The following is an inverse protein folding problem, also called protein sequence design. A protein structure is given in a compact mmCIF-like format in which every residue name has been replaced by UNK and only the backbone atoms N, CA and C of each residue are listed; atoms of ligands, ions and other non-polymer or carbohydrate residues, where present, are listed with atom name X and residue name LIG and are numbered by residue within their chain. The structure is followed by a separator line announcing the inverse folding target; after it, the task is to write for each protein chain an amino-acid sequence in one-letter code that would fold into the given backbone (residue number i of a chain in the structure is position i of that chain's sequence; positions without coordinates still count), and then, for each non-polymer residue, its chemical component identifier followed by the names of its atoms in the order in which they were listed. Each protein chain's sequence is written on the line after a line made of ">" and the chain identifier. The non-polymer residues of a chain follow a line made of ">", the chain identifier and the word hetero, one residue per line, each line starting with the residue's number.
data_IF_886229404213
#
_entry.id   IF_886229404213
#
_cell.length_a   1.000
_cell.length_b   1.000
_cell.length_c   1.000
_cell.angle_alpha   90.00
_cell.angle_beta   90.00
_cell.angle_gamma   90.00
#
_symmetry.space_group_name_H-M   'P 1'
#
loop_
_entity.id
_entity.type
_entity.pdbx_description
1 polymer ?
#
# COMPACT_ATOMS: atom_id res chain seq x y z
N UNK A 1 -20.17 -11.57 -3.91
CA UNK A 1 -19.27 -12.39 -3.62
C UNK A 1 -18.44 -11.92 -2.32
N UNK A 2 -18.80 -12.84 -1.35
CA UNK A 2 -18.34 -12.77 0.04
C UNK A 2 -16.58 -12.82 -0.15
N UNK A 3 -15.65 -12.17 0.13
CA UNK A 3 -14.19 -11.99 -0.07
C UNK A 3 -14.04 -11.97 1.59
N UNK A 4 -12.28 -12.29 1.84
CA UNK A 4 -11.69 -12.20 2.84
C UNK A 4 -10.48 -11.03 2.82
N UNK A 5 -9.60 -10.61 3.83
CA UNK A 5 -9.11 -9.90 3.57
C UNK A 5 -7.64 -10.03 4.84
N UNK A 6 -6.42 -10.07 4.06
CA UNK A 6 -5.22 -10.36 5.13
C UNK A 6 -4.27 -9.26 4.61
N UNK A 7 -3.73 -8.80 6.29
CA UNK A 7 -3.13 -7.86 5.93
C UNK A 7 -3.67 -6.70 5.53
N UNK A 8 -4.46 -6.25 6.24
CA UNK A 8 -5.41 -5.56 5.23
C UNK A 8 -4.91 -4.10 6.14
N UNK A 9 -4.13 -3.62 6.73
CA UNK A 9 -3.79 -2.38 7.33
C UNK A 9 -5.26 -1.21 7.46
N UNK A 10 -4.65 -0.14 6.62
CA UNK A 10 -6.20 0.61 7.06
C UNK A 10 -7.51 0.20 6.20
N UNK A 11 -7.34 -0.61 5.19
CA UNK A 11 -8.18 -1.42 4.63
C UNK A 11 -8.09 -0.58 3.32
N UNK A 12 -7.66 -0.29 2.71
CA UNK A 12 -7.47 0.74 0.85
C UNK A 12 -7.90 -0.58 0.25
N UNK A 13 -7.31 -1.54 0.21
CA UNK A 13 -7.33 -2.64 -0.72
C UNK A 13 -9.09 -3.43 -0.14
N UNK A 14 -9.57 -3.20 0.39
CA UNK A 14 -10.73 -3.93 0.76
C UNK A 14 -12.01 -2.81 0.72
N UNK A 15 -11.59 -1.53 0.42
CA UNK A 15 -12.39 -0.42 0.11
C UNK A 15 -12.81 -0.18 -1.21
N UNK A 16 -11.56 -0.41 -2.14
CA UNK A 16 -11.72 -1.01 -3.27
C UNK A 16 -12.38 -1.87 -4.22
N UNK A 17 -12.61 -3.17 -3.14
CA UNK A 17 -13.09 -4.32 -3.35
C UNK A 17 -14.56 -3.62 -3.38
N UNK A 18 -14.89 -3.30 -1.79
CA UNK A 18 -16.26 -3.04 -1.76
C UNK A 18 -16.92 -1.99 -2.75
N UNK A 19 -16.09 -1.06 -3.50
CA UNK A 19 -16.81 -0.07 -4.36
C UNK A 19 -16.69 -0.78 -5.78
N UNK A 20 -16.13 -2.19 -5.72
CA UNK A 20 -16.55 -2.69 -6.76
C UNK A 20 -17.63 -3.66 -6.79
N UNK A 21 -18.51 -3.99 -5.40
CA UNK A 21 -19.44 -4.86 -5.28
C UNK A 21 -18.82 -6.02 -4.47
N UNK A 22 -18.16 -6.31 -4.36
CA UNK A 22 -17.87 -7.56 -2.80
C UNK A 22 -17.88 -7.13 -1.89
N UNK A 23 -18.54 -8.01 -1.41
CA UNK A 23 -18.66 -8.27 0.30
C UNK A 23 -17.52 -8.53 1.44
N UNK A 24 -16.78 -7.96 1.93
CA UNK A 24 -15.15 -8.10 2.75
C UNK A 24 -16.04 -8.09 4.01
N UNK A 25 -16.15 -9.81 4.19
CA UNK A 25 -16.58 -10.55 5.43
C UNK A 25 -16.17 -10.01 6.94
N UNK A 26 -14.77 -10.84 6.26
CA UNK A 26 -13.88 -10.87 7.47
C UNK A 26 -12.56 -10.41 6.77
N UNK A 27 -11.68 -9.82 7.78
CA UNK A 27 -10.48 -9.02 7.62
C UNK A 27 -9.28 -9.80 8.99
N UNK A 28 -8.18 -9.34 8.47
CA UNK A 28 -6.78 -9.70 9.27
C UNK A 28 -5.86 -8.90 9.34
N UNK A 29 -5.50 -8.08 10.66
CA UNK A 29 -4.63 -7.33 10.75
C UNK A 29 -4.07 -7.27 12.11
N UNK A 30 -2.39 -7.12 11.82
CA UNK A 30 -1.65 -8.02 13.37
C UNK A 30 -1.41 -5.97 13.94
N UNK A 31 -1.55 -5.25 13.44
CA UNK A 31 -1.00 -4.05 14.40
C UNK A 31 -1.58 -3.02 14.74
N UNK A 32 -2.01 -2.84 15.57
CA UNK A 32 -2.51 -2.08 17.25
C UNK A 32 -3.32 -0.68 16.54
N UNK A 33 -1.97 -0.08 16.16
CA UNK A 33 -2.31 1.22 15.73
C UNK A 33 -2.95 1.30 14.69
N UNK A 34 -3.89 0.33 13.76
CA UNK A 34 -4.58 0.53 12.90
C UNK A 34 -5.56 0.38 13.05
N UNK A 35 -6.20 -0.74 13.82
CA UNK A 35 -7.25 -1.38 14.10
C UNK A 35 -8.68 -0.43 14.53
N UNK A 36 -8.42 0.82 15.00
CA UNK A 36 -9.57 1.64 15.44
C UNK A 36 -9.79 2.46 13.65
N UNK A 37 -8.73 3.27 13.06
CA UNK A 37 -8.75 2.97 11.30
C UNK A 37 -9.44 2.26 11.13
N UNK A 38 -9.42 1.29 10.70
CA UNK A 38 -9.69 -0.23 10.02
C UNK A 38 -11.57 -0.07 10.23
N UNK A 39 -11.77 -0.37 11.98
CA UNK A 39 -12.92 -0.46 12.11
C UNK A 39 -14.23 0.07 12.14
N UNK A 40 -13.65 1.65 12.23
CA UNK A 40 -14.46 2.86 11.96
C UNK A 40 -15.11 3.17 10.03
N UNK A 41 -13.63 2.71 9.45
CA UNK A 41 -13.90 2.66 7.96
C UNK A 41 -14.55 1.39 7.44
N UNK A 42 -14.81 0.21 8.09
CA UNK A 42 -15.15 -1.08 7.87
C UNK A 42 -16.31 -1.70 7.90
N UNK A 43 -17.43 -0.86 9.29
CA UNK A 43 -17.83 -1.17 10.66
C UNK A 43 -18.83 -2.93 10.45
N UNK A 44 -18.95 -2.84 8.67
CA UNK A 44 -19.45 -4.36 8.40
C UNK A 44 -18.67 -6.03 8.44
N UNK A 45 -17.37 -5.06 8.41
CA UNK A 45 -16.57 -6.46 8.13
C UNK A 45 -15.83 -7.07 9.76
N UNK A 46 -15.77 -8.16 10.20
CA UNK A 46 -15.27 -8.61 11.35
C UNK A 46 -13.87 -8.65 11.22
N UNK A 47 -13.09 -7.88 12.37
CA UNK A 47 -11.55 -7.67 12.44
C UNK A 47 -10.76 -8.87 13.15
N UNK A 48 -10.21 -9.74 12.50
CA UNK A 48 -9.30 -10.45 13.10
C UNK A 48 -7.81 -9.57 13.43
N UNK A 49 -7.60 -9.80 15.23
CA UNK A 49 -6.38 -8.65 15.78
C UNK A 49 -5.29 -10.00 15.50
N UNK A 50 -5.51 -11.35 15.81
CA UNK A 50 -4.46 -11.80 15.84
C UNK A 50 -3.12 -11.71 15.16
N UNK A 51 -2.00 -12.50 14.96
CA UNK A 51 -1.24 -12.90 13.61
C UNK A 51 -1.57 -14.24 12.63
N UNK A 52 -1.44 -13.94 11.60
CA UNK A 52 -1.86 -14.50 10.78
C UNK A 52 -1.53 -16.42 11.31
N UNK A 53 0.04 -15.88 11.49
CA UNK A 53 0.68 -17.75 12.06
C UNK A 53 -0.48 -18.31 13.11
N UNK A 54 -1.33 -17.60 14.01
CA UNK A 54 -1.87 -18.22 15.12
C UNK A 54 -3.65 -18.10 14.39
N UNK A 55 -3.76 -17.83 13.58
CA UNK A 55 -5.23 -18.22 12.97
C UNK A 55 -5.34 -19.50 12.12
N UNK A 56 -6.38 -21.00 12.80
CA UNK A 56 -6.48 -21.53 12.22
C UNK A 56 -7.06 -21.81 10.90
N UNK A 57 -6.70 -22.42 9.66
CA UNK A 57 -7.64 -21.99 8.39
C UNK A 57 -8.87 -22.32 8.48
N UNK A 58 -9.56 -23.58 9.83
CA UNK A 58 -10.82 -23.64 9.45
C UNK A 58 -11.71 -22.53 10.61
N UNK A 59 -11.00 -21.35 11.38
CA UNK A 59 -11.61 -20.35 11.92
C UNK A 59 -12.19 -18.77 10.67
N UNK A 60 -10.99 -19.46 9.54
CA UNK A 60 -11.45 -18.43 8.40
C UNK A 60 -12.64 -18.72 7.87
N UNK A 61 -13.63 -17.36 7.58
CA UNK A 61 -14.99 -17.98 6.72
C UNK A 61 -14.36 -18.79 5.49
N UNK A 62 -15.54 -19.53 4.81
CA UNK A 62 -15.44 -19.86 3.46
C UNK A 62 -15.49 -18.42 3.18
N UNK A 63 -15.16 -18.41 1.72
CA UNK A 63 -15.21 -17.09 1.01
C UNK A 63 -14.95 -17.45 -0.48
N UNK A 64 -15.63 -16.46 -1.50
CA UNK A 64 -15.32 -16.18 -3.21
C UNK A 64 -14.17 -16.30 -3.17
N UNK A 65 -13.47 -15.09 -2.72
CA UNK A 65 -11.94 -14.79 -3.09
C UNK A 65 -11.16 -14.04 -1.68
N UNK A 66 -10.00 -14.50 -1.59
CA UNK A 66 -9.05 -14.16 -0.74
C UNK A 66 -8.18 -12.48 -1.01
N UNK A 67 -7.77 -11.81 -0.32
CA UNK A 67 -7.45 -10.48 -1.16
C UNK A 67 -5.74 -10.04 0.26
N UNK A 68 -5.19 -9.79 -0.22
CA UNK A 68 -3.96 -9.31 0.83
C UNK A 68 -2.60 -9.00 -0.10
N UNK A 69 -1.65 -8.53 1.13
CA UNK A 69 -0.50 -7.78 0.79
C UNK A 69 0.31 -8.08 1.95
N UNK A 70 0.93 -9.90 1.64
CA UNK A 70 1.59 -10.33 2.29
C UNK A 70 3.16 -9.72 2.32
N UNK A 71 3.83 -9.60 3.55
CA UNK A 71 5.01 -8.21 3.50
C UNK A 71 5.86 -9.15 2.83
N UNK A 72 6.94 -8.21 2.13
CA UNK A 72 7.65 -8.62 0.82
C UNK A 72 9.60 -8.92 1.86
N UNK A 73 9.44 -8.81 2.68
CA UNK A 73 10.75 -8.66 3.70
C UNK A 73 10.89 -10.39 3.98
N UNK A 74 10.13 -11.35 3.67
CA UNK A 74 10.19 -12.63 4.22
C UNK A 74 10.58 -13.04 2.47
N UNK A 75 10.55 -12.85 1.18
CA UNK A 75 10.63 -13.38 -0.03
C UNK A 75 12.22 -12.98 -0.40
N UNK A 76 13.19 -12.31 -0.01
CA UNK A 76 14.64 -11.96 0.05
C UNK A 76 15.55 -13.17 0.74
N UNK A 77 14.78 -13.31 1.47
CA UNK A 77 15.40 -14.78 2.06
C UNK A 77 14.93 -16.14 2.29
N UNK A 78 13.76 -16.25 1.73
CA UNK A 78 13.14 -17.49 1.31
C UNK A 78 14.07 -18.50 0.02
N UNK A 79 14.53 -17.35 -0.74
CA UNK A 79 15.22 -17.65 -1.62
C UNK A 79 16.90 -18.96 -1.22
N UNK A 80 16.96 -18.62 -0.28
CA UNK A 80 18.06 -19.45 0.47
C UNK A 80 18.07 -20.13 1.34
N UNK A 81 16.99 -21.33 1.12
CA UNK A 81 16.39 -22.29 1.59
C UNK A 81 16.60 -22.01 3.60
N UNK A 82 16.99 -21.27 4.14
CA UNK A 82 16.85 -20.89 5.26
C UNK A 82 15.22 -20.31 5.89
N UNK A 83 14.16 -20.13 4.95
CA UNK A 83 13.05 -19.57 4.94
C UNK A 83 12.04 -20.17 6.45
N UNK A 84 12.22 -21.25 6.63
CA UNK A 84 10.98 -21.92 7.88
C UNK A 84 11.24 -21.54 8.77
N UNK A 85 12.28 -21.19 8.98
CA UNK A 85 13.11 -20.41 10.68
C UNK A 85 12.62 -18.86 10.79
N UNK A 86 12.68 -17.95 9.43
CA UNK A 86 12.70 -16.31 9.77
C UNK A 86 11.03 -16.43 9.65
N UNK A 87 10.59 -15.22 11.11
CA UNK A 87 9.19 -15.35 11.13
C UNK A 87 8.87 -14.56 10.42
N UNK A 88 9.35 -14.32 9.21
CA UNK A 88 8.99 -13.19 8.40
C UNK A 88 8.36 -13.93 6.71
N UNK A 89 9.31 -15.28 6.61
CA UNK A 89 9.02 -16.21 5.61
C UNK A 89 8.31 -16.60 6.08
N UNK A 90 7.31 -16.75 7.14
CA UNK A 90 6.61 -17.51 7.48
C UNK A 90 4.95 -16.72 7.45
N UNK A 91 4.80 -15.73 7.68
CA UNK A 91 3.48 -14.94 6.60
C UNK A 91 3.26 -15.01 5.45
N UNK A 92 4.05 -15.46 4.46
CA UNK A 92 3.67 -15.45 3.49
C UNK A 92 3.27 -17.10 3.23
N UNK A 93 4.31 -17.91 3.89
CA UNK A 93 3.37 -18.90 3.74
C UNK A 93 2.13 -19.46 4.44
N UNK A 94 2.14 -19.14 5.31
CA UNK A 94 0.55 -18.83 6.46
C UNK A 94 -0.73 -18.43 5.10
N UNK A 95 -0.24 -17.21 4.30
CA UNK A 95 -1.10 -16.79 3.30
C UNK A 95 -1.36 -18.11 2.59
N UNK A 96 -0.32 -19.00 2.01
CA UNK A 96 -0.34 -19.79 1.15
C UNK A 96 -1.43 -21.28 1.59
N UNK A 97 -0.91 -21.23 2.94
CA UNK A 97 -1.66 -22.33 4.14
C UNK A 97 -2.96 -22.00 4.05
N UNK A 98 -3.75 -20.82 4.21
CA UNK A 98 -5.04 -20.32 4.03
C UNK A 98 -5.69 -20.72 2.57
N UNK A 99 -4.88 -20.10 1.83
CA UNK A 99 -5.06 -20.28 0.51
C UNK A 99 -5.50 -21.65 -0.30
N UNK A 100 -4.53 -22.23 0.07
CA UNK A 100 -4.67 -24.13 -0.02
C UNK A 100 -5.94 -24.62 0.67
N UNK A 101 -6.26 -23.97 1.80
CA UNK A 101 -7.19 -24.48 2.76
C UNK A 101 -8.30 -24.16 2.50
N UNK A 102 -9.15 -22.99 2.15
CA UNK A 102 -10.04 -22.35 1.56
C UNK A 102 -10.34 -22.64 0.14
N UNK A 103 -9.42 -22.89 -0.27
CA UNK A 103 -10.14 -23.12 -2.13
C UNK A 103 -10.68 -22.17 -3.07
N UNK A 104 -10.54 -20.52 -2.20
CA UNK A 104 -11.63 -19.38 -3.59
C UNK A 104 -11.27 -19.53 -4.46
N UNK A 105 -12.34 -18.80 -5.30
CA UNK A 105 -12.59 -18.88 -6.66
C UNK A 105 -11.17 -18.26 -7.13
N UNK A 106 -11.01 -17.21 -6.76
CA UNK A 106 -9.69 -16.18 -6.92
C UNK A 106 -9.11 -15.79 -5.24
N UNK A 107 -7.52 -14.92 -5.98
CA UNK A 107 -7.11 -14.50 -4.70
C UNK A 107 -6.36 -12.92 -5.62
N UNK A 108 -6.19 -12.16 -4.58
CA UNK A 108 -4.96 -10.81 -5.18
C UNK A 108 -4.20 -11.22 -3.87
N UNK A 109 -3.05 -11.14 -4.40
CA UNK A 109 -1.72 -10.41 -3.78
C UNK A 109 -0.82 -9.61 -3.95
N UNK A 110 -1.26 -8.20 -3.51
CA UNK A 110 0.18 -7.14 -3.86
C UNK A 110 1.09 -7.45 -3.09
N UNK A 111 1.90 -6.64 -3.73
CA UNK A 111 3.57 -6.15 -3.31
C UNK A 111 4.19 -5.16 -4.02
N UNK A 112 5.28 -4.89 -3.28
CA UNK A 112 5.94 -3.90 -3.93
C UNK A 112 6.82 -4.13 -4.96
N UNK A 113 7.17 -2.91 -5.91
CA UNK A 113 7.97 -3.29 -7.18
C UNK A 113 9.45 -4.04 -6.59
N UNK A 114 9.72 -3.79 -5.75
CA UNK A 114 11.40 -3.97 -5.82
C UNK A 114 11.75 -5.86 -5.47
N UNK A 115 10.18 -6.35 -5.83
CA UNK A 115 10.15 -7.95 -5.92
C UNK A 115 10.47 -8.19 -7.24
N UNK A 116 10.82 -6.98 -8.59
CA UNK A 116 10.76 -7.73 -9.88
C UNK A 116 12.31 -7.00 -10.14
N UNK A 117 13.37 -6.93 -9.35
CA UNK A 117 14.48 -6.50 -9.27
C UNK A 117 15.63 -8.35 -9.41
N UNK A 118 16.07 -8.28 -10.37
CA UNK A 118 16.69 -9.55 -10.82
C UNK A 118 17.36 -10.61 -9.81
N UNK A 119 17.76 -9.66 -8.69
CA UNK A 119 18.20 -10.25 -7.60
C UNK A 119 17.36 -11.41 -6.62
N UNK A 120 16.07 -11.32 -7.03
CA UNK A 120 15.28 -11.34 -6.88
C UNK A 120 14.24 -12.52 -7.18
N UNK A 121 15.00 -13.05 -8.25
CA UNK A 121 14.39 -13.80 -9.52
C UNK A 121 13.68 -15.66 -9.14
N UNK A 122 14.64 -15.52 -8.51
CA UNK A 122 14.15 -17.02 -8.10
C UNK A 122 13.38 -17.06 -7.00
N UNK A 123 13.32 -16.24 -5.78
CA UNK A 123 12.00 -16.50 -4.84
C UNK A 123 11.05 -15.84 -5.73
N UNK A 124 10.80 -14.78 -6.61
CA UNK A 124 9.74 -14.69 -7.47
C UNK A 124 9.40 -15.52 -8.56
N UNK A 125 10.18 -16.65 -8.89
CA UNK A 125 9.90 -17.82 -9.59
C UNK A 125 9.13 -18.55 -8.43
N UNK A 126 9.45 -19.19 -7.64
CA UNK A 126 9.31 -20.03 -6.14
C UNK A 126 7.92 -19.71 -6.29
N UNK A 127 7.44 -18.05 -5.81
CA UNK A 127 5.99 -17.68 -5.54
C UNK A 127 5.43 -17.77 -6.19
N UNK A 128 5.40 -17.80 -7.20
CA UNK A 128 4.23 -18.33 -8.52
C UNK A 128 4.37 -19.69 -8.93
N UNK A 129 5.34 -20.38 -8.64
CA UNK A 129 4.83 -21.83 -8.34
C UNK A 129 3.93 -22.47 -7.08
N UNK A 130 4.20 -21.72 -5.65
CA UNK A 130 3.55 -21.97 -4.90
C UNK A 130 2.39 -21.11 -4.92
N UNK A 131 1.79 -20.51 -5.82
CA UNK A 131 0.73 -20.11 -5.83
C UNK A 131 0.01 -20.69 -7.05
N UNK A 132 0.68 -21.46 -8.03
CA UNK A 132 -0.15 -22.40 -9.14
C UNK A 132 -0.46 -23.53 -8.80
N UNK A 133 0.15 -24.06 -7.39
CA UNK A 133 0.40 -25.17 -6.86
C UNK A 133 -0.64 -25.71 -5.83
N UNK A 134 -1.54 -24.20 -5.57
CA UNK A 134 -1.81 -24.27 -4.52
C UNK A 134 -3.62 -24.73 -4.33
N UNK A 135 -3.52 -26.27 -3.36
CA UNK A 135 -4.41 -26.94 -4.00
C UNK A 135 -5.05 -27.41 -5.13
N UNK A 136 -6.28 -27.05 -5.29
CA UNK A 136 -6.95 -27.04 -6.68
C UNK A 136 -5.89 -26.73 -8.05
N UNK A 137 -4.99 -25.78 -7.46
CA UNK A 137 -4.31 -24.65 -8.39
C UNK A 137 -4.62 -23.48 -8.81
N UNK A 138 -4.19 -22.34 -9.34
CA UNK A 138 -4.71 -21.47 -9.52
C UNK A 138 -4.30 -20.93 -10.98
N UNK A 139 -4.61 -20.28 -11.83
CA UNK A 139 -4.48 -19.91 -13.28
C UNK A 139 -3.56 -18.30 -12.85
N UNK A 140 -2.61 -18.15 -12.77
CA UNK A 140 -1.68 -16.92 -12.63
C UNK A 140 -1.54 -15.81 -13.37
N UNK A 141 -2.06 -15.12 -13.37
CA UNK A 141 -1.48 -13.65 -14.22
C UNK A 141 -1.14 -12.62 -12.77
N UNK A 142 0.26 -11.65 -13.30
CA UNK A 142 0.51 -11.24 -12.90
C UNK A 142 1.34 -9.47 -13.48
N UNK A 143 1.13 -8.29 -13.09
CA UNK A 143 1.30 -7.81 -13.76
C UNK A 143 2.18 -6.16 -12.67
N UNK A 144 3.04 -5.43 -13.05
CA UNK A 144 3.54 -4.38 -12.45
C UNK A 144 2.10 -3.15 -12.41
N UNK A 145 1.86 -2.64 -11.94
CA UNK A 145 0.76 -1.32 -11.92
C UNK A 145 1.47 -0.48 -11.27
N UNK A 146 0.65 0.53 -12.32
CA UNK A 146 0.98 2.40 -11.65
C UNK A 146 -0.06 2.54 -11.27
N UNK A 147 -0.43 2.95 -9.66
CA UNK A 147 -1.39 3.75 -9.60
C UNK A 147 -2.29 5.01 -10.69
N UNK A 148 -1.05 5.55 -10.99
CA UNK A 148 -1.41 6.71 -11.68
C UNK A 148 -2.12 6.55 -12.83
N UNK A 149 -2.02 5.29 -13.75
CA UNK A 149 -2.23 4.93 -14.65
C UNK A 149 -4.04 4.34 -14.97
N UNK A 150 -4.34 4.54 -13.27
CA UNK A 150 -5.89 4.18 -13.02
C UNK A 150 -6.44 5.09 -12.45
N UNK A 151 -6.48 6.67 -12.71
CA UNK A 151 -6.93 7.69 -11.90
C UNK A 151 -6.86 8.17 -10.34
N UNK A 152 -5.56 7.50 -10.13
CA UNK A 152 -4.82 7.47 -8.61
C UNK A 152 -3.75 9.51 -8.81
N UNK A 153 -3.85 10.16 -8.32
CA UNK A 153 -2.85 11.24 -8.84
C UNK A 153 -1.06 11.08 -8.02
N UNK A 154 -1.19 9.58 -7.90
CA UNK A 154 0.46 9.32 -7.13
C UNK A 154 0.83 8.15 -8.11
N UNK A 155 2.34 8.46 -8.16
CA UNK A 155 3.65 7.78 -8.64
C UNK A 155 3.62 6.43 -7.65
N UNK A 156 2.84 5.50 -7.82
CA UNK A 156 3.16 4.32 -7.09
C UNK A 156 3.28 3.09 -7.27
N UNK A 157 4.27 2.39 -7.76
CA UNK A 157 4.24 1.09 -8.35
C UNK A 157 3.93 -0.15 -7.32
N UNK A 158 3.11 -0.91 -7.89
CA UNK A 158 2.96 -2.68 -7.20
C UNK A 158 2.84 -3.24 -7.83
N UNK A 159 3.41 -4.29 -7.71
CA UNK A 159 2.86 -5.91 -8.24
C UNK A 159 1.45 -6.69 -7.82
N UNK A 160 1.06 -6.74 -8.88
CA UNK A 160 -0.43 -7.74 -8.21
C UNK A 160 -0.06 -8.96 -9.07
N UNK A 161 -0.77 -10.13 -8.11
CA UNK A 161 -0.58 -12.12 -8.35
C UNK A 161 -2.46 -12.01 -8.21
N UNK A 162 -2.61 -12.03 -8.98
CA UNK A 162 -4.18 -12.38 -9.71
C UNK A 162 -4.33 -14.53 -9.72
N UNK A 163 -4.59 -14.55 -9.15
CA UNK A 163 -4.74 -16.31 -8.91
C UNK A 163 -6.53 -16.50 -9.25
N UNK A 164 -6.97 -17.11 -10.57
CA UNK A 164 -8.34 -17.68 -10.85
C UNK A 164 -8.23 -19.22 -11.07
N UNK A 165 -8.83 -19.90 -10.25
CA UNK A 165 -8.79 -21.38 -9.44
C UNK A 165 -8.91 -22.13 -11.42
N UNK A 166 -7.98 -23.28 -11.24
CA UNK A 166 -7.98 -23.49 -12.48
C UNK A 166 -9.26 -24.70 -12.83
N UNK A 167 -10.54 -24.87 -12.25
CA UNK A 167 -11.52 -25.36 -12.55
C UNK A 167 -12.64 -24.19 -12.93
N UNK A 168 -12.18 -23.10 -12.73
CA UNK A 168 -12.85 -22.31 -14.01
C UNK A 168 -12.83 -21.76 -15.01
N UNK A 169 -12.02 -22.56 -15.51
CA UNK A 169 -10.80 -22.01 -17.05
C UNK A 169 -11.42 -20.48 -17.50
N UNK A 170 -10.91 -20.17 -16.62
CA UNK A 170 -10.89 -18.33 -16.70
C UNK A 170 -9.45 -18.07 -16.62
N UNK A 171 -9.22 -16.64 -17.28
CA UNK A 171 -7.53 -15.84 -16.93
C UNK A 171 -8.29 -14.74 -16.94
N UNK A 172 -7.43 -13.86 -15.75
CA UNK A 172 -7.97 -12.74 -15.46
C UNK A 172 -6.67 -11.66 -16.66
N UNK A 173 -7.51 -10.81 -17.19
CA UNK A 173 -6.49 -9.70 -17.53
C UNK A 173 -6.52 -8.22 -17.38
N UNK A 174 -5.46 -7.60 -16.77
CA UNK A 174 -5.54 -6.62 -16.47
C UNK A 174 -6.19 -5.55 -16.96
N UNK A 175 -6.94 -4.59 -16.63
CA UNK A 175 -7.44 -3.46 -17.45
C UNK A 175 -6.26 -2.78 -17.97
N UNK A 176 -6.58 -1.75 -19.20
CA UNK A 176 -5.75 -1.09 -19.71
C UNK A 176 -5.77 0.02 -19.28
N UNK A 177 -4.10 0.73 -18.95
CA UNK A 177 -3.89 1.93 -18.45
C UNK A 177 -4.73 3.08 -19.06
N UNK A 178 -5.04 4.13 -18.37
CA UNK A 178 -5.64 5.54 -18.64
C UNK A 178 -4.54 6.32 -19.36
N UNK A 179 -5.13 6.86 -20.41
CA UNK A 179 -3.85 7.80 -20.96
C UNK A 179 -4.00 9.52 -20.39
N UNK A 180 -5.25 10.07 -19.93
CA UNK A 180 -5.18 11.12 -19.30
C UNK A 180 -4.64 10.82 -17.71
N UNK A 181 -3.97 11.67 -16.90
CA UNK A 181 -3.55 11.31 -15.82
C UNK A 181 -4.30 12.18 -14.45
N UNK A 182 -4.67 12.08 -13.31
CA UNK A 182 -5.07 13.07 -12.42
C UNK A 182 -3.13 13.71 -12.32
N UNK A 183 -3.71 14.76 -11.64
CA UNK A 183 -2.20 15.83 -11.23
C UNK A 183 -2.79 16.18 -9.61
N UNK A 184 -1.51 16.62 -9.20
CA UNK A 184 -2.29 17.74 -7.72
C UNK A 184 -2.70 18.47 -7.85
N UNK A 185 -2.31 19.43 -9.52
CA UNK A 185 -3.12 20.15 -9.05
C UNK A 185 -5.31 20.11 -8.89
N UNK A 186 -5.14 19.03 -9.55
CA UNK A 186 -7.18 18.30 -10.23
C UNK A 186 -7.28 18.36 -8.55
N UNK A 187 -6.49 17.69 -7.63
CA UNK A 187 -6.59 17.00 -6.55
C UNK A 187 -6.61 17.91 -5.03
N UNK A 188 -5.72 18.58 -4.76
CA UNK A 188 -5.41 18.96 -3.96
C UNK A 188 -4.97 20.50 -3.92
N UNK A 189 -5.23 21.41 -4.94
CA UNK A 189 -5.17 22.77 -5.17
C UNK A 189 -6.36 23.18 -4.34
N UNK A 190 -7.08 23.15 -4.00
CA UNK A 190 -8.78 24.07 -2.79
C UNK A 190 -7.98 23.87 -1.46
N UNK A 191 -6.87 22.86 -1.21
CA UNK A 191 -6.23 22.80 0.70
C UNK A 191 -5.00 23.63 0.46
N UNK A 192 -4.54 24.56 -1.08
CA UNK A 192 -3.41 25.38 -0.44
C UNK A 192 -3.66 26.38 0.77
N UNK A 193 -4.49 26.64 0.88
CA UNK A 193 -4.93 27.75 2.07
C UNK A 193 -5.19 27.05 3.21
N UNK A 194 -4.90 27.56 4.67
CA UNK A 194 -5.37 27.11 5.89
C UNK A 194 -4.85 25.87 6.64
N UNK A 195 -3.89 25.61 5.85
CA UNK A 195 -3.29 24.40 6.70
C UNK A 195 -2.32 24.47 7.71
N UNK A 196 -2.66 23.98 8.61
CA UNK A 196 -1.86 23.97 10.13
C UNK A 196 -0.85 23.26 10.22
N UNK A 197 0.45 23.74 11.09
CA UNK A 197 1.27 22.60 11.64
C UNK A 197 1.33 21.80 12.52
N UNK A 198 1.40 20.38 12.99
CA UNK A 198 0.84 19.64 13.84
C UNK A 198 1.46 20.47 15.31
N UNK A 199 0.62 19.54 16.47
CA UNK A 199 0.98 20.59 17.49
C UNK A 199 2.65 20.08 17.95
N UNK A 200 3.39 20.16 19.17
CA UNK A 200 4.93 19.53 19.28
C UNK A 200 4.88 17.85 19.30
N UNK A 201 6.05 17.62 18.83
CA UNK A 201 6.21 16.09 18.56
C UNK A 201 5.08 15.38 17.61
N UNK A 202 4.66 16.09 17.23
CA UNK A 202 3.84 15.60 16.18
C UNK A 202 1.80 15.03 16.40
N UNK A 203 1.64 15.76 17.54
CA UNK A 203 0.69 15.37 18.18
C UNK A 203 -0.31 16.07 16.73
N UNK A 204 -1.48 15.85 16.73
CA UNK A 204 -2.78 15.99 15.90
C UNK A 204 -3.23 17.43 16.42
N UNK A 205 -3.88 18.51 15.41
CA UNK A 205 -3.74 19.56 15.83
C UNK A 205 -4.96 20.08 14.96
N UNK A 206 -6.16 18.83 14.16
CA UNK A 206 -7.18 18.37 13.78
C UNK A 206 -8.34 19.46 14.16
N UNK A 207 -8.72 19.69 15.50
CA UNK A 207 -9.64 20.23 15.93
C UNK A 207 -9.40 21.58 15.80
N UNK A 208 -8.08 22.17 15.33
CA UNK A 208 -8.14 23.66 15.48
C UNK A 208 -8.10 23.82 13.26
N UNK A 209 -8.00 22.65 12.59
CA UNK A 209 -8.19 22.88 11.31
C UNK A 209 -9.53 23.27 10.75
N UNK A 210 -9.77 24.29 9.93
CA UNK A 210 -10.93 24.69 9.24
C UNK A 210 -11.19 23.67 8.44
N UNK A 211 -10.57 22.57 7.71
CA UNK A 211 -10.72 21.37 7.21
C UNK A 211 -10.19 20.23 7.85
N UNK A 212 -11.19 19.54 8.18
CA UNK A 212 -10.70 18.41 8.91
C UNK A 212 -9.39 17.41 8.79
N UNK A 213 -8.61 17.13 9.46
CA UNK A 213 -7.11 16.48 9.10
C UNK A 213 -6.29 17.47 8.41
N UNK A 214 -6.62 19.02 8.18
CA UNK A 214 -5.80 19.63 7.05
C UNK A 214 -4.29 20.20 8.29
N UNK A 215 -3.20 19.35 8.92
CA UNK A 215 -2.29 19.67 9.35
C UNK A 215 -1.12 18.60 8.86
N UNK A 216 0.19 19.36 8.77
CA UNK A 216 1.45 18.67 8.59
C UNK A 216 1.96 18.17 9.79
N UNK A 217 2.67 17.02 9.50
CA UNK A 217 4.22 16.81 10.21
C UNK A 217 5.25 17.55 10.16
N UNK A 218 5.35 18.23 11.38
CA UNK A 218 6.55 18.89 12.03
C UNK A 218 7.93 18.13 12.14
N UNK A 219 8.96 19.02 12.23
CA UNK A 219 10.44 17.83 12.64
C UNK A 219 11.39 18.13 11.66
N UNK A 220 12.78 17.84 11.60
CA UNK A 220 13.85 17.83 10.58
C UNK A 220 13.27 16.97 9.24
N UNK A 221 13.85 17.31 8.54
CA UNK A 221 14.49 16.34 7.61
C UNK A 221 16.02 15.24 7.75
N UNK A 222 15.46 13.90 7.65
CA UNK A 222 16.74 12.85 7.41
C UNK A 222 17.66 13.20 6.39
N UNK A 223 18.73 13.06 6.29
CA UNK A 223 19.66 12.79 5.61
C UNK A 223 19.40 11.91 4.17
N UNK A 224 18.74 10.74 4.63
CA UNK A 224 18.10 10.18 3.68
C UNK A 224 16.98 10.39 3.38
N UNK A 225 16.53 11.62 3.72
CA UNK A 225 15.23 12.40 2.86
C UNK A 225 15.92 13.60 1.96
N UNK A 226 16.63 14.05 2.40
CA UNK A 226 17.65 15.24 1.59
C UNK A 226 18.22 14.75 0.28
N UNK A 227 18.51 13.50 0.47
CA UNK A 227 19.43 12.51 -0.66
C UNK A 227 18.55 12.25 -2.13
N UNK A 228 17.08 12.91 -1.78
CA UNK A 228 16.48 13.23 -3.46
C UNK A 228 15.41 14.15 -3.31
N UNK A 229 14.98 15.02 -4.56
CA UNK A 229 14.34 16.03 -4.43
C UNK A 229 12.95 15.33 -3.85
N UNK A 230 12.37 15.76 -3.09
CA UNK A 230 10.95 15.24 -2.77
C UNK A 230 9.74 16.44 -2.98
N UNK A 231 9.70 17.06 -4.18
CA UNK A 231 8.79 18.10 -4.19
C UNK A 231 8.70 17.73 -6.25
N UNK A 232 7.15 17.52 -6.25
CA UNK A 232 6.40 17.62 -7.48
C UNK A 232 5.60 18.83 -7.55
N UNK A 233 5.48 19.09 -9.01
CA UNK A 233 4.77 20.51 -9.15
C UNK A 233 3.46 19.86 -9.62
N UNK A 234 2.51 21.31 -9.55
CA UNK A 234 1.44 21.28 -9.54
C UNK A 234 0.84 19.97 -10.54
N UNK A 235 1.20 19.91 -11.78
CA UNK A 235 1.21 19.38 -12.83
C UNK A 235 1.93 17.91 -12.99
N UNK A 236 2.34 17.56 -12.22
CA UNK A 236 2.98 16.20 -12.00
C UNK A 236 1.75 15.15 -10.77
N UNK A 237 2.40 14.02 -10.92
CA UNK A 237 1.71 13.29 -9.81
C UNK A 237 2.27 13.22 -8.61
N UNK A 238 1.89 12.73 -7.14
CA UNK A 238 2.63 12.73 -5.97
C UNK A 238 3.66 11.67 -6.37
N UNK A 239 4.61 12.02 -5.45
CA UNK A 239 5.59 11.03 -5.28
C UNK A 239 4.65 9.31 -4.18
N UNK A 240 5.24 7.95 -3.96
CA UNK A 240 4.25 7.21 -3.15
C UNK A 240 4.43 7.88 -1.78
N UNK A 241 3.39 7.83 -1.46
CA UNK A 241 3.04 8.21 -0.63
C UNK A 241 2.94 7.18 1.17
N UNK A 242 4.25 6.98 1.93
CA UNK A 242 4.45 6.34 2.87
C UNK A 242 3.34 6.31 4.21
N UNK A 243 3.58 5.29 4.43
CA UNK A 243 2.29 5.12 6.18
C UNK A 243 3.00 6.31 7.10
N UNK A 244 4.24 6.18 7.15
CA UNK A 244 5.25 7.25 8.40
C UNK A 244 5.02 8.93 7.81
N UNK A 245 4.00 10.12 8.78
CA UNK A 245 4.21 11.07 7.73
C UNK A 245 5.46 11.72 8.31
N UNK A 246 6.75 11.16 8.35
CA UNK A 246 8.05 11.84 8.42
C UNK A 246 8.75 11.80 7.04
N UNK A 247 8.13 10.88 6.22
CA UNK A 247 8.42 10.83 4.74
C UNK A 247 7.54 11.23 3.92
N UNK A 248 6.49 11.95 4.07
CA UNK A 248 5.22 13.05 3.58
C UNK A 248 5.93 13.77 2.35
N UNK A 249 5.21 13.33 1.44
CA UNK A 249 6.49 14.58 -0.17
C UNK A 249 5.92 15.79 0.35
N UNK A 250 6.85 16.83 0.02
CA UNK A 250 6.65 18.22 -0.16
C UNK A 250 5.65 18.48 -0.37
N UNK A 251 4.88 19.97 -0.49
CA UNK A 251 3.59 20.48 -1.00
C UNK A 251 3.92 21.18 -2.44
N UNK A 252 3.77 20.98 -3.20
CA UNK A 252 3.99 21.62 -4.40
C UNK A 252 4.14 22.89 -4.87
N UNK A 253 3.70 24.01 -3.73
CA UNK A 253 4.55 25.40 -3.23
C UNK A 253 5.60 25.64 -3.49
N UNK A 254 6.52 24.35 -2.97
CA UNK A 254 7.86 24.61 -2.71
C UNK A 254 8.13 23.85 -4.01
N UNK A 255 9.54 25.24 -4.69
CA UNK A 255 10.06 24.30 -6.00
C UNK A 255 11.01 23.19 -5.63
N UNK A 256 11.55 22.53 -6.90
CA UNK A 256 12.44 21.30 -6.86
C UNK A 256 13.73 21.67 -5.83
N UNK A 257 13.57 20.51 -4.88
CA UNK A 257 14.81 20.65 -3.82
C UNK A 257 16.36 21.20 -4.82
N UNK A 258 17.68 22.20 -4.37
CA UNK A 258 18.78 22.40 -5.37
C UNK A 258 19.72 21.04 -5.17
N UNK A 259 20.00 20.78 -6.08
CA UNK A 259 21.19 19.20 -6.61
C UNK A 259 22.44 20.27 -6.00
N UNK A 260 23.22 19.57 -4.96
CA UNK A 260 24.42 19.77 -4.77
C UNK A 260 25.60 19.17 -5.15
N UNK A 261 25.22 17.56 -5.05
CA UNK A 261 26.46 16.33 -5.24
C UNK A 261 25.26 14.81 -5.22
N UNK A 262 25.70 14.01 -5.66
CA UNK A 262 25.26 12.63 -5.31
C UNK A 262 24.56 12.67 -3.62
N UNK A 263 23.24 12.51 -3.89
CA UNK A 263 22.99 11.83 -2.37
C UNK A 263 22.80 13.16 -1.48
N UNK A 264 23.14 14.56 -1.83
CA UNK A 264 22.73 15.55 -1.40
C UNK A 264 21.78 16.73 -2.03
N UNK A 265 21.06 17.10 -1.43
CA UNK A 265 20.05 18.14 -1.97
C UNK A 265 19.72 18.76 -0.53
N UNK A 266 19.23 20.27 -1.34
CA UNK A 266 19.09 21.59 0.00
C UNK A 266 17.47 21.98 -0.42
N UNK A 267 17.28 22.62 0.36
CA UNK A 267 16.47 23.41 0.48
C UNK A 267 16.42 24.72 -0.46
N UNK A 268 15.99 25.41 -1.88
CA UNK A 268 16.40 27.07 -2.04
C UNK A 268 15.97 28.03 -1.35
N UNK A 269 17.71 28.88 -1.24
CA UNK A 269 18.06 29.66 -0.13
C UNK A 269 16.45 30.48 0.00
N UNK A 270 16.50 31.08 1.07
CA UNK A 270 15.44 32.06 1.01
C UNK A 270 14.01 31.75 0.70
N UNK A 271 13.40 30.24 0.30
CA UNK A 271 12.49 29.78 -0.15
C UNK A 271 12.25 28.54 0.61
N UNK A 272 12.70 28.76 1.85
CA UNK A 272 13.00 27.44 3.09
C UNK A 272 11.36 27.70 3.47
N UNK A 273 11.01 28.38 3.61
CA UNK A 273 9.56 28.32 4.64
C UNK A 273 8.28 27.57 3.65
N UNK A 274 8.27 27.57 2.55
CA UNK A 274 7.33 26.74 1.01
C UNK A 274 8.10 25.30 1.10
N UNK A 275 8.82 25.04 2.30
CA UNK A 275 8.92 23.14 2.26
C UNK A 275 8.51 22.81 3.65
N UNK A 276 6.87 22.86 3.14
CA UNK A 276 6.37 22.21 4.20
C UNK A 276 6.24 20.75 3.61
N UNK A 277 5.63 19.44 4.25
CA UNK A 277 5.14 18.51 4.39
C UNK A 277 3.60 18.61 3.60
N UNK A 278 3.01 17.57 2.96
CA UNK A 278 1.64 17.18 2.76
C UNK A 278 1.00 17.28 4.29
N UNK A 279 -0.01 18.02 4.29
CA UNK A 279 -0.95 17.71 5.44
C UNK A 279 -1.58 16.21 5.26
N UNK A 280 -2.39 15.60 6.24
CA UNK A 280 -3.07 14.07 6.52
C UNK A 280 -4.12 14.30 5.18
N UNK A 281 -4.87 15.28 4.75
CA UNK A 281 -5.82 15.46 4.46
C UNK A 281 -5.42 15.58 3.12
N UNK A 282 -4.39 16.31 2.55
CA UNK A 282 -3.45 16.23 1.34
C UNK A 282 -3.32 14.81 0.65
N UNK A 283 -2.87 14.37 1.84
CA UNK A 283 -2.02 12.91 1.59
C UNK A 283 -3.70 11.94 1.29
N UNK A 284 -4.57 11.84 2.35
CA UNK A 284 -5.75 11.53 1.87
C UNK A 284 -6.74 11.51 0.40
N UNK A 285 -6.71 12.81 -0.39
CA UNK A 285 -6.68 13.38 -1.25
C UNK A 285 -6.18 11.84 -2.68
N UNK A 286 -5.00 12.25 -2.38
CA UNK A 286 -4.00 11.79 -3.17
C UNK A 286 -3.89 9.93 -3.15
#
# INVERSE_FOLDING_TARGET
>A
MDIVSFFAGAGGLDLGFQKAGFNVVWANEYDKEIWETYEKNHPHTKLDKRSIVNIPSDEVPECDGIIGGPPCQSWSEAGAMKGINDKRGQLFYDFIRILEAKQPKFFLAENVSGMLIDKHSEALANIKELFRNAGLGYELSFEMVNACDYNVPQDRKRVFFIGIRKDLNFTFQFPKPNFAKLTLQDVISDLQNNVLSALPYNKTNGNNCAVANHEYMIGDFSTIYMSRNRVRTWDEQSFTIQAGGRHAPIHPQAPKMKFIEQNIRVFVPGLEHLYRRLSVRECARI
#
